data_IF_761470291576
#
_entry.id   IF_761470291576
#
_cell.length_a   1.000
_cell.length_b   1.000
_cell.length_c   1.000
_cell.angle_alpha   90.00
_cell.angle_beta   90.00
_cell.angle_gamma   90.00
#
_symmetry.space_group_name_H-M   'P 1'
#
loop_
_entity.id
_entity.type
_entity.pdbx_description
1 polymer ?
#
# COMPACT_ATOMS: atom_id res chain seq x y z
N UNK A 1 -27.49 3.02 -2.46
CA UNK A 1 -26.31 3.27 -2.48
C UNK A 1 -25.34 4.14 -1.81
N UNK A 2 -24.87 4.02 -0.60
CA UNK A 2 -24.14 5.08 -0.19
C UNK A 2 -22.80 5.40 0.35
N UNK A 3 -21.69 5.98 0.94
CA UNK A 3 -20.19 6.12 1.23
C UNK A 3 -19.99 4.89 2.51
N UNK A 4 -21.21 5.17 3.25
CA UNK A 4 -21.07 4.41 4.39
C UNK A 4 -21.68 2.50 4.76
N UNK A 5 -22.94 2.78 4.04
CA UNK A 5 -23.34 1.72 3.12
C UNK A 5 -22.21 0.79 2.51
N UNK A 6 -21.34 1.08 1.78
CA UNK A 6 -20.22 0.48 1.26
C UNK A 6 -18.70 0.54 1.73
N UNK A 7 -18.37 1.58 3.00
CA UNK A 7 -17.41 1.02 4.15
C UNK A 7 -17.72 0.24 4.89
N UNK A 8 -19.19 0.45 5.78
CA UNK A 8 -19.50 -1.32 6.08
C UNK A 8 -19.58 -2.16 5.61
N UNK A 9 -20.38 -2.58 4.35
CA UNK A 9 -19.88 -4.06 3.58
C UNK A 9 -18.60 -4.27 3.66
N UNK A 10 -17.81 -3.29 2.86
CA UNK A 10 -16.28 -3.59 3.02
C UNK A 10 -15.49 -4.22 4.72
N UNK A 11 -16.22 -3.81 5.10
CA UNK A 11 -15.21 -4.44 6.50
C UNK A 11 -16.14 -5.42 7.08
N UNK A 12 -17.14 -5.79 6.56
CA UNK A 12 -17.88 -6.79 6.96
C UNK A 12 -17.34 -8.22 5.74
N UNK A 13 -16.91 -7.74 4.55
CA UNK A 13 -16.05 -8.35 3.68
C UNK A 13 -14.61 -9.05 4.27
N UNK A 14 -14.20 -7.91 5.55
CA UNK A 14 -13.00 -8.87 6.18
C UNK A 14 -12.11 -7.22 5.60
N UNK A 15 -11.85 -6.42 5.05
CA UNK A 15 -10.98 -5.12 5.15
C UNK A 15 -11.03 -4.85 6.89
N UNK A 16 -9.66 -4.33 7.09
CA UNK A 16 -9.15 -3.68 7.91
C UNK A 16 -9.31 -2.32 7.97
N UNK A 17 -9.32 -1.54 7.03
CA UNK A 17 -9.66 -0.15 6.71
C UNK A 17 -10.21 0.03 5.04
N UNK A 18 -10.77 0.76 4.86
CA UNK A 18 -11.46 1.26 3.61
C UNK A 18 -11.27 2.48 3.94
N UNK A 19 -10.91 3.14 2.57
CA UNK A 19 -11.08 4.61 2.20
C UNK A 19 -11.65 4.57 0.61
N UNK A 20 -12.53 5.96 0.30
CA UNK A 20 -13.05 6.17 -0.77
C UNK A 20 -12.58 7.61 -1.41
N UNK A 21 -12.00 7.49 -2.79
CA UNK A 21 -11.22 8.92 -3.55
C UNK A 21 -12.01 8.75 -4.61
N UNK A 22 -12.48 10.73 -5.15
CA UNK A 22 -13.06 10.78 -6.04
C UNK A 22 -12.27 10.69 -7.22
N UNK A 23 -12.36 10.09 -8.38
CA UNK A 23 -11.76 10.66 -9.54
C UNK A 23 -11.22 11.54 -10.04
N UNK A 24 -11.60 12.73 -9.57
CA UNK A 24 -11.04 13.74 -9.43
C UNK A 24 -9.39 14.13 -9.22
N UNK A 25 -9.23 12.73 -7.86
CA UNK A 25 -7.76 13.09 -7.05
C UNK A 25 -6.74 12.86 -8.26
N UNK A 26 -7.02 11.89 -9.11
CA UNK A 26 -6.59 11.24 -10.12
C UNK A 26 -6.24 12.25 -11.51
N UNK A 27 -6.66 13.20 -11.90
CA UNK A 27 -6.95 14.20 -12.82
C UNK A 27 -5.27 14.26 -12.94
N UNK A 28 -4.83 14.34 -14.34
CA UNK A 28 -3.15 14.50 -14.41
C UNK A 28 -2.23 13.57 -14.65
N UNK A 29 -2.53 11.99 -14.16
CA UNK A 29 -1.73 11.00 -13.97
C UNK A 29 -1.78 10.50 -15.53
N UNK A 30 -0.92 10.25 -16.08
CA UNK A 30 -0.79 9.87 -17.46
C UNK A 30 -1.20 8.41 -17.55
N UNK A 31 -1.96 8.35 -18.53
CA UNK A 31 -2.65 7.28 -19.29
C UNK A 31 -1.94 5.90 -18.55
N UNK A 32 -0.59 5.37 -18.60
CA UNK A 32 -0.27 4.29 -18.48
C UNK A 32 -0.10 3.97 -16.96
N UNK A 33 -0.66 4.80 -16.01
CA UNK A 33 -0.78 4.49 -14.12
C UNK A 33 -2.53 5.19 -14.45
N UNK A 34 -3.14 5.42 -15.12
CA UNK A 34 -4.38 6.53 -14.65
C UNK A 34 -5.52 5.42 -14.56
N UNK A 35 -6.93 5.61 -13.35
CA UNK A 35 -7.20 4.39 -13.39
C UNK A 35 -8.90 4.44 -14.42
N UNK A 36 -8.80 5.85 -14.67
CA UNK A 36 -9.80 6.12 -16.10
C UNK A 36 -9.36 5.28 -17.77
N UNK A 37 -7.73 4.95 -17.65
CA UNK A 37 -7.51 4.10 -18.52
C UNK A 37 -7.96 2.26 -18.42
N UNK A 38 -8.17 2.28 -17.60
CA UNK A 38 -8.88 1.08 -17.15
C UNK A 38 -10.08 0.64 -17.29
N UNK A 39 -10.68 1.55 -16.77
CA UNK A 39 -12.12 1.74 -16.55
C UNK A 39 -12.77 3.58 -16.47
N UNK A 40 -13.27 3.57 -17.84
CA UNK A 40 -13.02 5.19 -18.16
C UNK A 40 -14.69 5.76 -17.61
N UNK A 41 -15.68 4.92 -16.98
CA UNK A 41 -16.57 5.60 -16.30
C UNK A 41 -16.64 5.64 -14.66
N UNK A 42 -15.16 5.20 -14.44
CA UNK A 42 -14.60 5.41 -12.71
C UNK A 42 -15.35 6.37 -12.73
N UNK A 43 -16.02 6.85 -11.20
CA UNK A 43 -16.56 7.99 -10.52
C UNK A 43 -15.67 7.95 -8.94
N UNK A 44 -15.45 6.49 -8.70
CA UNK A 44 -15.03 6.35 -7.44
C UNK A 44 -13.80 5.43 -6.95
N UNK A 45 -12.63 5.61 -6.66
CA UNK A 45 -11.93 4.43 -6.30
C UNK A 45 -11.99 4.47 -4.83
N UNK A 46 -12.40 2.76 -4.38
CA UNK A 46 -12.50 2.24 -2.84
C UNK A 46 -10.79 1.44 -2.82
N UNK A 47 -10.08 2.27 -1.53
CA UNK A 47 -8.90 1.33 -1.44
C UNK A 47 -9.25 0.82 0.07
N UNK A 48 -9.24 -0.76 -0.46
CA UNK A 48 -9.28 -1.63 1.36
C UNK A 48 -7.66 -1.86 1.42
N UNK A 49 -7.47 -1.55 2.61
CA UNK A 49 -6.45 -1.90 3.81
C UNK A 49 -6.15 -2.91 4.30
N UNK A 50 -5.26 -3.81 4.28
CA UNK A 50 -5.55 -5.50 5.15
C UNK A 50 -4.27 -5.54 6.21
N UNK A 51 -4.33 -5.98 7.26
CA UNK A 51 -3.28 -5.50 8.24
C UNK A 51 -2.84 -7.29 8.33
N UNK A 52 -1.25 -6.48 8.47
CA UNK A 52 0.07 -7.48 8.63
C UNK A 52 -0.22 -7.62 10.18
N UNK A 53 -0.10 -9.09 10.72
CA UNK A 53 -0.25 -9.46 11.64
C UNK A 53 0.97 -8.84 12.36
N UNK A 54 0.61 -8.17 14.12
CA UNK A 54 1.95 -7.57 14.75
C UNK A 54 2.98 -8.38 15.35
N UNK A 55 1.77 -9.84 15.72
CA UNK A 55 2.45 -11.04 16.71
C UNK A 55 3.09 -11.84 15.29
N UNK A 56 3.29 -11.73 14.05
CA UNK A 56 3.57 -12.51 13.09
C UNK A 56 5.22 -12.17 12.94
N UNK A 57 5.78 -11.12 13.18
CA UNK A 57 6.88 -10.09 13.49
C UNK A 57 7.75 -10.46 14.63
N UNK A 58 7.21 -11.34 15.58
CA UNK A 58 7.95 -11.03 16.89
C UNK A 58 8.76 -12.22 16.84
N UNK A 59 8.85 -13.99 15.53
CA UNK A 59 10.07 -14.64 15.56
C UNK A 59 10.94 -13.94 14.82
N UNK A 60 11.02 -13.16 13.74
CA UNK A 60 12.15 -12.26 13.23
C UNK A 60 12.87 -11.47 14.61
N UNK A 61 12.01 -10.82 15.00
CA UNK A 61 12.52 -10.19 16.06
C UNK A 61 13.54 -10.94 17.17
N UNK A 62 12.94 -12.12 17.79
CA UNK A 62 13.72 -12.84 18.13
C UNK A 62 14.59 -13.68 17.92
N UNK A 63 14.66 -13.87 16.29
CA UNK A 63 15.41 -14.84 15.58
C UNK A 63 15.25 -15.82 15.45
N UNK A 64 13.92 -16.43 16.20
CA UNK A 64 13.82 -17.61 16.38
C UNK A 64 12.81 -18.27 15.28
N UNK A 65 11.35 -17.53 14.61
CA UNK A 65 10.83 -18.11 13.77
C UNK A 65 10.60 -17.36 12.16
N UNK A 66 11.20 -17.39 11.59
CA UNK A 66 11.48 -16.04 9.71
C UNK A 66 10.18 -16.31 9.76
N UNK A 67 9.37 -17.74 9.62
CA UNK A 67 8.33 -17.94 8.77
C UNK A 67 7.21 -17.89 9.21
N UNK A 68 6.92 -16.83 10.33
CA UNK A 68 5.65 -16.86 10.66
C UNK A 68 5.35 -15.23 10.24
N UNK A 69 5.91 -14.47 9.53
CA UNK A 69 5.48 -12.96 8.87
C UNK A 69 4.46 -13.58 7.31
N UNK A 70 4.86 -14.97 7.05
CA UNK A 70 4.25 -15.19 5.78
C UNK A 70 2.61 -15.56 6.53
N UNK A 71 3.13 -16.74 7.44
CA UNK A 71 1.12 -16.55 7.84
C UNK A 71 0.69 -15.45 8.38
N UNK A 72 0.73 -14.49 8.85
CA UNK A 72 0.48 -13.08 9.42
C UNK A 72 0.13 -12.21 8.17
N UNK A 73 0.65 -12.33 7.11
CA UNK A 73 0.43 -11.78 5.71
C UNK A 73 -1.18 -11.56 4.95
N UNK A 74 -1.83 -10.83 4.97
CA UNK A 74 -3.18 -11.39 4.62
C UNK A 74 -3.16 -11.07 2.82
N UNK A 75 -1.91 -11.16 2.69
CA UNK A 75 -1.96 -11.48 0.96
C UNK A 75 -2.73 -12.79 -0.13
N UNK A 76 -2.89 -13.90 1.31
CA UNK A 76 -3.71 -15.28 0.57
C UNK A 76 -5.40 -14.66 0.60
N UNK A 77 -5.37 -13.87 1.44
CA UNK A 77 -7.24 -13.59 1.38
C UNK A 77 -7.93 -12.24 1.21
N UNK A 78 -6.65 -11.18 0.97
CA UNK A 78 -6.90 -10.07 0.74
C UNK A 78 -8.04 -9.63 -0.45
N UNK A 79 -7.53 -10.80 -1.85
CA UNK A 79 -7.91 -11.02 -2.89
C UNK A 79 -9.56 -11.44 -3.01
N UNK A 80 -9.87 -12.52 -2.05
CA UNK A 80 -10.96 -13.06 -2.27
C UNK A 80 -11.99 -12.11 -1.11
N UNK A 81 -11.59 -11.26 -0.50
CA UNK A 81 -12.36 -10.26 0.52
C UNK A 81 -12.52 -9.68 -0.29
N UNK A 82 -11.62 -9.13 -1.50
CA UNK A 82 -11.57 -7.53 -2.42
C UNK A 82 -12.58 -8.20 -3.63
N UNK A 83 -12.80 -9.48 -3.53
CA UNK A 83 -13.67 -9.82 -4.79
C UNK A 83 -15.17 -10.28 -4.34
N UNK A 84 -15.38 -10.63 -2.98
CA UNK A 84 -16.85 -10.51 -2.32
C UNK A 84 -17.61 -9.20 -2.00
N UNK A 85 -16.26 -7.68 -1.88
CA UNK A 85 -16.84 -6.80 -2.37
C UNK A 85 -17.66 -6.82 -3.61
N UNK A 86 -16.51 -6.79 -4.75
CA UNK A 86 -17.02 -6.67 -5.94
C UNK A 86 -18.08 -6.99 -6.56
N UNK A 87 -18.31 -8.31 -5.84
CA UNK A 87 -19.71 -9.24 -5.93
C UNK A 87 -20.99 -8.66 -5.62
N UNK A 88 -20.97 -7.73 -3.84
CA UNK A 88 -21.90 -7.46 -3.82
C UNK A 88 -21.98 -5.98 -4.46
N UNK A 89 -20.98 -4.96 -5.03
CA UNK A 89 -21.63 -3.80 -5.60
C UNK A 89 -21.92 -4.80 -7.21
N UNK A 90 -21.78 -5.64 -7.73
CA UNK A 90 -21.81 -5.73 -8.87
C UNK A 90 -23.61 -6.48 -8.74
N UNK A 91 -24.02 -7.18 -7.65
CA UNK A 91 -24.94 -7.95 -7.33
C UNK A 91 -26.06 -6.41 -6.69
N UNK A 92 -25.70 -5.55 -6.37
CA UNK A 92 -26.31 -4.31 -6.75
C UNK A 92 -26.56 -3.25 -7.93
N UNK A 93 -25.81 -3.49 -9.15
CA UNK A 93 -26.10 -3.41 -10.66
C UNK A 93 -24.71 -2.28 -10.84
N UNK A 94 -23.34 -2.06 -9.90
CA UNK A 94 -22.37 -1.07 -10.04
C UNK A 94 -21.15 -2.21 -10.49
N UNK A 95 -21.05 -1.68 -11.63
CA UNK A 95 -19.31 -2.20 -12.39
C UNK A 95 -18.46 -2.22 -11.67
N UNK A 96 -17.53 -3.27 -10.91
CA UNK A 96 -16.39 -3.27 -10.05
C UNK A 96 -15.12 -3.85 -10.16
N UNK A 97 -14.40 -2.99 -11.18
CA UNK A 97 -12.96 -3.64 -11.21
C UNK A 97 -11.73 -3.59 -10.31
N UNK A 98 -11.81 -5.08 -9.70
CA UNK A 98 -10.94 -4.97 -8.81
C UNK A 98 -9.32 -4.61 -9.43
N UNK A 99 -8.47 -4.46 -8.11
CA UNK A 99 -6.94 -4.60 -8.72
C UNK A 99 -6.41 -4.44 -7.61
N UNK A 100 -4.74 -4.93 -7.62
CA UNK A 100 -3.78 -5.30 -7.20
C UNK A 100 -2.30 -4.45 -6.99
N UNK A 101 -2.09 -4.37 -5.91
CA UNK A 101 0.13 -3.13 -6.26
C UNK A 101 0.00 -4.48 -7.70
N UNK A 102 1.18 -3.82 -8.34
CA UNK A 102 1.89 -4.44 -9.31
C UNK A 102 3.16 -4.03 -9.24
N UNK A 103 4.02 -4.31 -9.76
CA UNK A 103 5.44 -3.51 -10.25
C UNK A 103 5.43 -2.52 -11.19
N UNK A 104 5.76 -1.35 -11.32
CA UNK A 104 5.42 0.04 -12.42
C UNK A 104 6.28 -0.56 -13.17
N UNK A 105 7.77 -0.91 -13.04
CA UNK A 105 8.74 -1.72 -14.12
C UNK A 105 7.95 -2.94 -14.88
N UNK A 106 6.63 -3.50 -14.63
CA UNK A 106 6.45 -4.00 -15.62
C UNK A 106 5.49 -3.42 -16.98
N UNK A 107 5.45 -1.85 -16.66
CA UNK A 107 4.43 -1.33 -17.82
C UNK A 107 5.68 -1.43 -19.26
N UNK A 108 4.49 -0.88 -19.99
CA UNK A 108 5.02 -1.31 -21.32
C UNK A 108 5.94 -2.67 -21.69
N UNK A 109 4.87 -3.55 -21.40
CA UNK A 109 5.64 -5.07 -22.28
C UNK A 109 4.64 -5.32 -23.02
N UNK A 110 3.28 -4.87 -23.00
CA UNK A 110 2.34 -5.12 -23.87
C UNK A 110 2.08 -4.17 -25.72
N UNK A 111 1.59 -4.78 -26.48
CA UNK A 111 0.98 -3.79 -27.53
C UNK A 111 -0.36 -3.59 -27.32
N UNK A 112 -0.66 -2.30 -27.63
CA UNK A 112 -1.35 -0.90 -27.49
C UNK A 112 -2.73 -1.66 -28.48
N UNK A 113 -3.82 -1.80 -28.24
CA UNK A 113 -4.67 -2.49 -29.19
C UNK A 113 -5.20 -1.49 -29.89
N UNK A 114 -5.52 -0.05 -29.79
CA UNK A 114 -5.36 1.15 -30.61
C UNK A 114 -4.31 1.86 -30.71
N UNK A 115 -4.14 2.99 -31.57
CA UNK A 115 -3.32 4.05 -31.80
C UNK A 115 -3.52 4.95 -30.41
N UNK A 116 -4.51 5.15 -30.33
CA UNK A 116 -5.57 6.36 -28.68
C UNK A 116 -5.32 5.49 -27.67
N UNK A 117 -4.94 4.54 -27.62
CA UNK A 117 -4.71 3.75 -26.34
C UNK A 117 -3.28 3.44 -25.69
N UNK A 118 -3.01 3.67 -24.45
CA UNK A 118 -2.02 3.18 -23.47
C UNK A 118 -1.57 1.62 -24.04
N UNK A 119 -0.72 0.91 -23.95
CA UNK A 119 -0.07 -0.05 -23.67
C UNK A 119 -1.32 -0.89 -22.96
N UNK A 120 -1.13 -2.26 -22.51
CA UNK A 120 -2.53 -3.04 -21.96
C UNK A 120 -1.85 -2.96 -20.49
N UNK A 121 -0.36 -2.98 -20.04
CA UNK A 121 0.05 -2.89 -19.03
C UNK A 121 -0.03 -1.22 -18.26
N UNK A 122 -1.39 -0.84 -17.77
CA UNK A 122 -1.74 0.20 -17.13
C UNK A 122 -1.84 0.02 -15.76
N UNK A 123 -0.34 0.28 -15.23
CA UNK A 123 -0.13 0.09 -13.65
C UNK A 123 -0.78 1.14 -12.61
N UNK A 124 -1.43 1.48 -12.11
CA UNK A 124 -1.37 2.35 -11.05
C UNK A 124 -1.02 2.45 -9.91
N UNK A 125 -0.40 3.46 -9.32
CA UNK A 125 0.34 2.99 -8.24
C UNK A 125 -0.70 3.25 -6.93
N UNK A 126 -0.69 2.03 -6.35
CA UNK A 126 -1.65 1.78 -5.09
C UNK A 126 -1.19 2.25 -3.83
N UNK A 127 0.16 2.76 -3.71
CA UNK A 127 0.12 3.87 -2.35
C UNK A 127 -0.06 5.39 -2.75
N UNK A 128 -0.24 5.91 -3.85
CA UNK A 128 -1.02 6.79 -4.25
C UNK A 128 -2.45 7.02 -4.14
N UNK A 129 -3.09 5.92 -4.43
CA UNK A 129 -4.59 5.38 -4.36
C UNK A 129 -4.83 5.65 -2.88
N UNK A 130 -3.65 4.47 -2.06
CA UNK A 130 -4.34 4.81 -0.31
C UNK A 130 -4.46 6.43 0.21
N UNK A 131 -3.27 6.92 -0.36
CA UNK A 131 -3.18 8.29 -0.21
C UNK A 131 -4.45 8.88 -0.35
N UNK A 132 -4.86 8.97 -2.02
CA UNK A 132 -6.07 9.97 -2.16
C UNK A 132 -7.12 9.45 -1.53
N UNK A 133 -7.10 8.05 -1.02
CA UNK A 133 -8.29 7.44 -0.72
C UNK A 133 -8.60 7.90 1.46
N UNK A 134 -7.30 9.00 1.60
CA UNK A 134 -6.90 9.35 3.05
C UNK A 134 -6.74 8.31 3.85
N UNK A 135 -6.25 7.22 3.65
CA UNK A 135 -5.81 6.31 4.95
C UNK A 135 -4.07 6.41 5.36
N UNK A 136 -3.42 7.45 4.40
CA UNK A 136 -2.21 7.39 5.11
C UNK A 136 -1.03 8.26 4.36
N UNK A 137 0.41 7.79 4.97
CA UNK A 137 1.60 8.70 4.19
C UNK A 137 2.26 7.82 3.56
N UNK A 138 3.42 8.19 3.00
CA UNK A 138 4.77 7.80 2.26
C UNK A 138 5.77 8.48 3.56
N UNK A 139 6.24 7.61 4.24
CA UNK A 139 7.26 8.11 5.07
C UNK A 139 8.80 8.06 4.85
N UNK A 140 9.62 8.54 5.19
CA UNK A 140 11.04 8.61 4.44
C UNK A 140 11.76 7.07 4.42
N UNK A 141 11.43 6.39 4.94
CA UNK A 141 11.87 5.23 4.47
C UNK A 141 11.19 4.31 3.71
N UNK A 142 10.39 5.26 2.53
CA UNK A 142 9.33 4.51 1.74
C UNK A 142 8.91 3.19 2.33
N UNK A 143 8.23 3.22 3.37
CA UNK A 143 6.92 2.59 3.69
C UNK A 143 5.73 3.32 3.97
N UNK A 144 4.53 2.92 3.57
CA UNK A 144 3.46 3.81 3.49
C UNK A 144 2.44 3.44 4.93
N UNK A 145 2.35 4.20 5.73
CA UNK A 145 2.12 4.30 7.01
C UNK A 145 0.58 4.64 7.53
N UNK A 146 -0.50 4.12 7.89
CA UNK A 146 -1.68 4.22 8.53
C UNK A 146 -1.13 4.66 9.73
N UNK A 147 -2.97 5.84 9.75
CA UNK A 147 -2.95 6.00 11.78
C UNK A 147 -2.65 4.46 12.81
N UNK A 148 -3.81 3.52 11.58
CA UNK A 148 -3.81 2.79 12.70
C UNK A 148 -2.70 1.38 12.69
N UNK A 149 -1.64 1.01 11.66
CA UNK A 149 -0.92 0.34 11.52
C UNK A 149 -0.02 0.11 11.57
N UNK A 150 0.78 1.49 11.18
CA UNK A 150 1.72 2.15 10.78
C UNK A 150 2.60 1.21 9.36
N UNK A 151 3.33 0.50 9.07
CA UNK A 151 3.97 0.01 7.66
C UNK A 151 2.88 -1.27 7.51
N UNK A 152 2.31 -2.36 8.59
CA UNK A 152 1.66 -3.30 8.61
C UNK A 152 0.63 -3.49 7.78
N UNK A 153 0.73 -3.11 6.78
CA UNK A 153 -0.49 -3.50 5.80
C UNK A 153 -0.79 -3.55 4.43
N UNK A 154 -0.89 -4.18 3.57
CA UNK A 154 -1.11 -4.05 2.46
C UNK A 154 -2.67 -3.87 1.70
N UNK A 155 -2.83 -3.06 0.44
CA UNK A 155 -3.97 -2.55 -0.13
C UNK A 155 -4.10 -3.00 -1.50
N UNK A 156 -5.76 -3.46 -1.69
CA UNK A 156 -6.06 -3.94 -3.01
C UNK A 156 -6.81 -2.25 -3.18
N UNK A 157 -7.42 -1.93 -4.36
CA UNK A 157 -8.39 -1.20 -4.57
C UNK A 157 -9.31 -1.65 -5.65
N UNK A 158 -10.54 -0.64 -5.77
CA UNK A 158 -11.67 -1.29 -6.76
C UNK A 158 -12.36 0.06 -7.13
N UNK A 159 -11.84 0.41 -8.83
CA UNK A 159 -12.85 1.22 -9.62
C UNK A 159 -14.29 0.73 -9.80
N UNK A 160 -14.92 1.66 -9.55
CA UNK A 160 -16.36 1.60 -9.40
C UNK A 160 -17.13 3.05 -10.23
N UNK A 161 -18.04 2.99 -10.80
CA UNK A 161 -19.17 4.35 -11.80
C UNK A 161 -20.05 4.66 -10.39
N UNK A 162 -19.90 3.91 -9.46
CA UNK A 162 -21.24 4.22 -8.34
C UNK A 162 -20.63 5.33 -7.45
N UNK A 163 -20.67 6.43 -7.53
CA UNK A 163 -20.66 7.98 -6.97
C UNK A 163 -20.97 8.10 -5.78
N UNK A 164 -19.78 7.86 -4.83
CA UNK A 164 -19.52 7.82 -3.82
C UNK A 164 -18.33 9.09 -3.15
N UNK A 165 -19.21 9.63 -2.07
CA UNK A 165 -18.24 11.09 -1.00
C UNK A 165 -17.01 10.13 -0.73
N UNK A 166 -16.50 11.22 -1.12
CA UNK A 166 -14.90 11.00 -0.84
C UNK A 166 -14.18 11.07 0.52
N UNK A 167 -13.47 10.45 0.95
CA UNK A 167 -12.53 10.89 1.91
C UNK A 167 -11.90 12.12 2.45
N UNK A 168 -12.12 12.53 3.31
CA UNK A 168 -10.96 14.03 3.60
C UNK A 168 -9.19 13.48 3.41
N UNK A 169 -8.12 14.26 3.10
CA UNK A 169 -6.85 13.45 3.09
C UNK A 169 -6.89 13.65 4.62
N UNK A 170 -5.81 12.14 4.87
CA UNK A 170 -5.55 12.69 6.50
C UNK A 170 -4.60 13.60 6.69
N UNK A 171 -4.74 14.35 7.94
CA UNK A 171 -3.99 15.59 7.93
C UNK A 171 -2.95 15.24 8.77
N UNK A 172 -1.55 16.04 8.65
CA UNK A 172 -0.34 15.57 9.01
C UNK A 172 0.02 14.27 9.03
N UNK A 173 1.15 14.32 9.26
CA UNK A 173 2.24 13.03 8.77
C UNK A 173 2.45 11.88 9.86
N UNK A 174 2.31 10.53 9.66
CA UNK A 174 2.41 9.39 10.62
C UNK A 174 4.11 9.06 10.94
N UNK A 175 4.69 9.32 9.75
CA UNK A 175 6.24 9.77 10.06
C UNK A 175 6.58 10.64 10.59
N UNK A 176 7.29 11.43 11.53
CA UNK A 176 7.97 12.05 12.31
C UNK A 176 9.51 12.50 11.78
N UNK A 177 10.03 11.71 10.86
CA UNK A 177 11.59 12.44 10.85
C UNK A 177 12.81 11.90 11.63
N UNK A 178 12.15 10.83 12.91
CA UNK A 178 12.88 9.87 13.53
C UNK A 178 14.33 9.53 12.52
N UNK A 179 14.47 9.42 11.55
CA UNK A 179 15.34 8.03 11.05
C UNK A 179 15.70 6.63 11.17
N UNK A 180 14.80 6.28 12.41
CA UNK A 180 14.73 4.77 12.73
C UNK A 180 15.42 3.70 11.72
N UNK A 181 14.02 3.90 10.97
CA UNK A 181 14.37 3.08 9.45
C UNK A 181 15.38 2.76 8.82
N UNK A 182 16.22 4.25 8.90
CA UNK A 182 17.42 4.41 8.17
C UNK A 182 18.52 3.84 8.79
N UNK A 183 18.67 4.07 10.17
CA UNK A 183 19.77 3.76 11.08
C UNK A 183 20.05 2.55 11.38
N UNK A 184 18.87 2.14 11.44
CA UNK A 184 18.59 0.19 11.91
C UNK A 184 18.92 -0.32 10.83
N UNK A 185 19.21 0.37 9.05
CA UNK A 185 19.77 -0.80 7.98
C UNK A 185 21.18 -0.91 8.06
N UNK A 186 21.10 -2.53 8.45
CA UNK A 186 22.61 -3.22 8.45
C UNK A 186 23.26 -3.30 7.15
N UNK A 187 22.61 -3.59 5.85
CA UNK A 187 22.84 -3.08 4.61
C UNK A 187 23.81 -1.93 4.17
N UNK A 188 22.97 -0.80 5.01
CA UNK A 188 23.60 0.51 4.29
C UNK A 188 22.68 0.74 3.09
N UNK A 189 21.64 0.15 3.00
CA UNK A 189 20.74 0.26 1.72
C UNK A 189 20.59 1.80 1.35
N UNK A 190 20.37 2.26 2.07
CA UNK A 190 19.77 3.59 2.38
C UNK A 190 21.06 4.62 1.73
N UNK A 191 20.54 5.51 0.69
CA UNK A 191 21.37 6.92 0.72
C UNK A 191 20.77 8.05 1.30
N UNK A 192 21.53 8.67 2.55
CA UNK A 192 21.10 9.27 3.97
C UNK A 192 20.96 10.68 3.33
N UNK A 193 21.52 11.26 2.26
CA UNK A 193 22.42 12.47 1.80
C UNK A 193 21.01 13.23 0.85
N UNK A 194 20.65 11.66 -0.03
CA UNK A 194 20.08 11.89 -1.17
C UNK A 194 18.08 12.00 -1.13
N UNK A 195 17.20 12.59 -1.42
CA UNK A 195 16.28 12.48 -1.91
C UNK A 195 15.52 12.19 -3.47
N UNK A 196 14.38 10.97 -3.09
CA UNK A 196 13.82 10.81 -4.27
C UNK A 196 12.48 11.50 -4.03
N UNK A 197 11.75 12.39 -5.03
CA UNK A 197 10.11 13.07 -5.31
C UNK A 197 9.65 11.93 -6.43
N UNK A 198 8.66 11.80 -5.75
CA UNK A 198 7.31 11.48 -6.99
C UNK A 198 5.97 12.35 -7.05
N UNK A 199 5.92 13.05 -8.28
CA UNK A 199 4.65 13.93 -8.14
C UNK A 199 3.73 12.94 -7.94
N UNK A 200 2.50 13.35 -7.86
CA UNK A 200 0.96 12.81 -7.50
C UNK A 200 0.22 14.08 -7.78
N UNK A 201 -1.05 14.40 -8.20
CA UNK A 201 -1.77 15.35 -8.27
C UNK A 201 -2.59 16.08 -6.96
N UNK A 202 -2.38 15.39 -5.93
CA UNK A 202 -2.39 16.05 -4.77
C UNK A 202 -1.81 15.96 -3.74
N UNK A 203 -0.36 15.75 -4.15
CA UNK A 203 0.77 15.27 -3.25
C UNK A 203 2.16 15.21 -3.81
N UNK A 204 2.86 15.71 -3.47
CA UNK A 204 4.90 15.15 -3.93
C UNK A 204 4.89 14.12 -2.72
N UNK A 205 5.29 12.75 -2.96
CA UNK A 205 5.95 11.63 -2.08
C UNK A 205 7.15 11.83 -2.05
N UNK A 206 8.15 11.96 -1.10
CA UNK A 206 9.24 12.29 -1.04
C UNK A 206 9.74 10.99 -0.04
N UNK A 207 11.00 10.48 -0.51
CA UNK A 207 11.80 9.06 0.43
C UNK A 207 13.21 9.48 0.38
N UNK A 208 14.25 8.59 1.23
CA UNK A 208 15.21 8.37 0.94
C UNK A 208 15.91 6.82 -0.21
N UNK A 209 16.31 7.53 -1.15
CA UNK A 209 16.63 6.58 -1.93
C UNK A 209 17.03 4.70 -1.03
N UNK A 210 16.55 3.67 -2.22
CA UNK A 210 17.36 2.35 -1.63
C UNK A 210 17.91 1.47 -2.52
N UNK A 211 19.59 1.03 -2.44
CA UNK A 211 19.98 0.26 -3.64
C UNK A 211 19.84 -1.01 -3.23
N UNK A 212 18.54 -1.32 -3.56
CA UNK A 212 18.19 -2.78 -4.12
C UNK A 212 18.65 -4.20 -4.01
N UNK A 213 20.33 -3.79 -4.33
CA UNK A 213 20.88 -5.11 -4.22
C UNK A 213 21.49 -5.51 -2.92
N UNK A 214 21.61 -4.34 -2.33
CA UNK A 214 22.22 -3.75 -0.77
C UNK A 214 21.09 -4.56 -0.43
N UNK A 215 19.73 -4.19 -0.50
CA UNK A 215 18.54 -4.83 0.75
C UNK A 215 18.34 -5.88 -0.16
N UNK A 216 18.41 -6.80 -1.32
CA UNK A 216 18.19 -7.73 -1.38
C UNK A 216 19.05 -9.13 0.10
N UNK A 217 20.17 -8.98 0.00
CA UNK A 217 21.24 -9.69 0.61
C UNK A 217 20.53 -9.52 2.03
N UNK A 218 19.98 -8.33 2.34
CA UNK A 218 19.72 -8.40 3.91
C UNK A 218 19.68 -9.72 4.65
N UNK A 219 20.13 -9.91 5.65
CA UNK A 219 19.28 -11.12 6.37
C UNK A 219 19.24 -10.70 7.36
N UNK A 220 18.27 -9.94 7.81
CA UNK A 220 17.36 -9.55 8.70
C UNK A 220 15.94 -9.10 8.84
N UNK A 221 15.31 -9.88 7.89
CA UNK A 221 13.90 -10.11 7.51
C UNK A 221 13.69 -9.56 6.31
N UNK A 222 14.29 -9.46 5.23
CA UNK A 222 13.66 -9.42 3.83
C UNK A 222 13.58 -10.02 3.42
N UNK A 223 12.06 -9.83 2.37
CA UNK A 223 12.04 -11.13 1.64
C UNK A 223 11.70 -10.75 0.17
N UNK A 224 11.36 -11.68 -0.51
CA UNK A 224 10.90 -10.79 -1.78
C UNK A 224 10.02 -10.09 -2.17
N UNK A 225 9.88 -9.51 -2.92
CA UNK A 225 8.50 -8.28 -3.14
C UNK A 225 7.37 -9.27 -3.95
N UNK A 226 6.42 -9.21 -2.94
CA UNK A 226 4.66 -10.26 -3.52
C UNK A 226 4.80 -9.70 -4.42
N UNK A 227 4.39 -8.71 -5.10
CA UNK A 227 4.06 -8.24 -6.37
C UNK A 227 5.18 -7.90 -7.55
N UNK A 228 5.90 -8.61 -7.62
CA UNK A 228 6.84 -8.34 -8.60
C UNK A 228 7.05 -9.69 -9.45
N UNK A 229 6.21 -10.74 -9.32
CA UNK A 229 6.53 -11.97 -9.97
C UNK A 229 7.75 -12.24 -10.69
N UNK A 230 8.73 -12.08 -9.83
CA UNK A 230 10.32 -12.63 -10.18
C UNK A 230 11.24 -11.55 -11.06
N UNK A 231 10.26 -10.86 -11.30
CA UNK A 231 11.25 -9.02 -11.59
C UNK A 231 11.73 -8.83 -10.90
N UNK A 232 13.03 -8.51 -10.88
CA UNK A 232 13.40 -7.82 -10.17
C UNK A 232 12.90 -6.24 -8.93
N UNK A 233 12.88 -5.84 -8.29
CA UNK A 233 12.15 -4.78 -7.62
C UNK A 233 12.35 -4.44 -6.32
N UNK A 234 12.13 -3.36 -5.50
CA UNK A 234 12.34 -3.19 -4.34
C UNK A 234 11.38 -4.04 -3.30
N UNK A 235 12.63 -4.44 -2.63
CA UNK A 235 12.14 -6.12 -1.77
C UNK A 235 11.06 -5.71 -0.67
N UNK A 236 10.05 -6.37 -0.12
CA UNK A 236 9.14 -6.57 1.17
C UNK A 236 10.11 -6.66 2.35
N UNK A 237 10.43 -5.17 3.07
CA UNK A 237 11.25 -4.72 4.08
C UNK A 237 10.83 -4.72 5.27
N UNK A 238 9.07 -5.00 5.42
CA UNK A 238 8.32 -4.91 6.57
C UNK A 238 9.02 -6.12 7.99
N UNK A 239 9.73 -7.05 7.60
CA UNK A 239 10.28 -7.68 8.24
C UNK A 239 11.43 -7.35 8.59
N UNK A 240 12.13 -6.71 7.92
CA UNK A 240 13.40 -6.38 7.89
C UNK A 240 13.76 -5.84 9.57
N UNK A 241 14.98 -5.16 9.43
CA UNK A 241 15.56 -4.44 10.70
C UNK A 241 14.89 -2.85 10.47
N UNK A 242 14.83 -2.57 9.19
CA UNK A 242 14.28 -0.89 8.80
C UNK A 242 12.31 -0.93 9.21
N UNK A 243 11.84 -1.88 8.47
CA UNK A 243 10.95 -2.19 8.86
C UNK A 243 10.26 -2.32 10.58
N UNK A 244 11.31 -3.04 11.39
CA UNK A 244 10.46 -3.69 12.27
C UNK A 244 11.17 -2.03 13.17
N UNK A 245 12.52 -1.03 13.07
CA UNK A 245 12.02 -0.40 13.66
C UNK A 245 11.27 0.82 13.50
N UNK A 246 10.81 0.84 12.35
CA UNK A 246 9.69 1.72 12.53
C UNK A 246 8.27 1.55 13.20
N UNK A 247 7.68 0.13 12.61
CA UNK A 247 6.70 -0.41 13.83
C UNK A 247 7.40 -0.11 15.83
N UNK A 248 8.17 -0.35 16.08
CA UNK A 248 8.68 -0.16 17.17
C UNK A 248 8.81 1.55 18.02
N UNK A 249 9.06 2.48 16.63
CA UNK A 249 9.22 3.68 16.73
C UNK A 249 7.63 4.24 17.04
N UNK A 250 6.67 3.43 15.99
CA UNK A 250 5.50 4.21 16.08
C UNK A 250 4.69 3.87 17.01
N UNK A 251 4.95 2.40 17.72
CA UNK A 251 4.02 2.26 18.94
C UNK A 251 4.79 2.92 20.13
N UNK A 252 6.04 2.85 20.08
CA UNK A 252 6.74 3.75 21.61
C UNK A 252 6.49 5.28 21.85
N UNK A 253 6.46 5.79 20.47
CA UNK A 253 5.84 7.19 20.35
C UNK A 253 4.24 7.53 20.66
N UNK A 254 3.43 6.32 21.12
CA UNK A 254 2.23 6.53 20.60
C UNK A 254 1.50 7.07 19.52
N UNK A 255 2.29 6.88 18.47
CA UNK A 255 1.49 7.22 17.34
C UNK A 255 0.59 6.65 16.31
N UNK A 256 0.47 5.38 17.15
CA UNK A 256 -0.55 4.49 16.56
C UNK A 256 -1.81 4.04 17.35
N UNK A 257 -2.96 4.03 16.49
CA UNK A 257 -4.27 4.36 16.72
C UNK A 257 -4.40 2.74 17.65
N UNK A 258 -3.99 1.86 16.83
CA UNK A 258 -4.15 0.24 17.58
C UNK A 258 -2.46 0.12 18.05
N UNK A 259 -2.77 -0.49 19.38
CA UNK A 259 -1.32 -0.83 19.69
C UNK A 259 -1.65 -2.17 20.85
N UNK A 260 -1.08 -3.11 20.86
CA UNK A 260 -0.97 -4.14 21.75
C UNK A 260 -0.93 -3.86 22.96
N UNK A 261 -1.19 -4.75 24.00
CA UNK A 261 -0.76 -4.98 25.54
C UNK A 261 0.44 -4.48 25.95
N UNK A 262 1.55 -5.53 24.93
CA UNK A 262 2.94 -5.71 25.37
C UNK A 262 3.67 -4.80 24.33
N UNK A 263 4.73 -4.28 24.42
CA UNK A 263 5.54 -3.16 23.46
C UNK A 263 6.18 -4.13 22.56
N UNK A 264 6.70 -3.69 21.34
CA UNK A 264 7.26 -4.54 20.25
C UNK A 264 8.60 -3.88 20.61
N UNK A 265 9.83 -4.80 20.58
CA UNK A 265 10.60 -4.63 21.76
C UNK A 265 10.14 -5.06 23.60
#
# INVERSE_FOLDING_TARGET
MNSKEVKKMALECGADLVGIASIDRFKGIEANGNPLSIKPNTKSVIVLGFQVLRGSLRGIETGTCWGSIGMGSPLTCMIEYTYDLCRELESAGWEAVPLIKQNKGLRNQGVAVSPDKPEPDVIVDMDYMAYAAGLGHLGEGKFFLTPQYGPRQYFTAILCDLELEADSLLSGSVCDGCGECLKSCPSKAYTMEAWKDEEFPSSTFRWRPLHVESCEICRTGVSGNPYSNGIRGEPNRLGAACGRACVAHLESSGRLQKSLKNSFR
#
